data_IF_667335368810
#
_entry.id   IF_667335368810
#
_cell.length_a   1.000
_cell.length_b   1.000
_cell.length_c   1.000
_cell.angle_alpha   90.00
_cell.angle_beta   90.00
_cell.angle_gamma   90.00
#
_symmetry.space_group_name_H-M   'P 1'
#
loop_
_entity.id
_entity.type
_entity.pdbx_description
1 polymer ?
#
# COMPACT_ATOMS: atom_id res chain seq x y z
N UNK A 1 -15.40 12.41 -9.88
CA UNK A 1 -14.79 13.73 -8.56
C UNK A 1 -13.66 12.49 -7.83
N UNK A 2 -12.84 11.33 -8.35
CA UNK A 2 -12.34 10.30 -8.04
C UNK A 2 -10.80 11.07 -8.17
N UNK A 3 -10.54 11.73 -9.43
CA UNK A 3 -9.11 11.84 -9.59
C UNK A 3 -8.64 13.01 -9.24
N UNK A 4 -9.43 13.81 -8.76
CA UNK A 4 -8.70 15.43 -8.08
C UNK A 4 -9.11 14.76 -7.09
N UNK A 5 -8.96 14.05 -5.72
CA UNK A 5 -8.42 13.30 -4.79
C UNK A 5 -7.59 12.75 -4.61
N UNK A 6 -7.22 11.93 -5.67
CA UNK A 6 -6.09 11.61 -5.75
C UNK A 6 -4.41 12.26 -5.73
N UNK A 7 -4.71 13.11 -6.87
CA UNK A 7 -3.94 14.30 -7.18
C UNK A 7 -3.07 15.09 -5.93
N UNK A 8 -4.01 15.54 -5.37
CA UNK A 8 -4.04 16.17 -3.61
C UNK A 8 -3.50 15.17 -2.43
N UNK A 9 -3.75 14.13 -2.81
CA UNK A 9 -3.20 13.03 -1.64
C UNK A 9 -1.56 12.81 -1.95
N UNK A 10 -1.14 12.79 -3.67
CA UNK A 10 0.10 12.58 -4.25
C UNK A 10 0.87 13.79 -3.59
N UNK A 11 1.12 14.30 -3.14
CA UNK A 11 1.65 15.99 -2.55
C UNK A 11 1.93 15.68 -1.11
N UNK A 12 1.64 15.15 -0.55
CA UNK A 12 2.12 14.65 0.96
C UNK A 12 2.71 13.75 1.05
N UNK A 13 4.29 13.67 1.61
CA UNK A 13 5.11 12.89 1.91
C UNK A 13 4.88 11.59 2.24
N UNK A 14 3.72 11.64 2.94
CA UNK A 14 3.13 10.11 3.46
C UNK A 14 3.02 9.18 2.58
N UNK A 15 2.07 9.64 1.34
CA UNK A 15 1.85 8.87 -0.03
C UNK A 15 2.81 8.39 -0.91
N UNK A 16 4.05 9.00 -0.65
CA UNK A 16 5.63 8.95 -1.40
C UNK A 16 6.11 7.71 -0.48
N UNK A 17 5.68 7.82 0.60
CA UNK A 17 6.54 6.81 1.92
C UNK A 17 5.58 5.44 1.41
N UNK A 18 4.03 5.15 0.96
CA UNK A 18 3.31 4.02 1.00
C UNK A 18 3.76 3.75 -0.22
N UNK A 19 3.97 4.39 -1.56
CA UNK A 19 4.48 3.89 -2.81
C UNK A 19 5.57 2.75 -2.84
N UNK A 20 6.30 3.50 -2.20
CA UNK A 20 7.54 2.80 -1.97
C UNK A 20 7.65 1.81 -0.74
N UNK A 21 6.91 1.30 -0.21
CA UNK A 21 6.78 0.74 0.59
C UNK A 21 5.90 -0.78 0.28
N UNK A 22 4.87 0.05 -0.70
CA UNK A 22 4.44 -1.12 -2.05
C UNK A 22 5.34 -1.45 -2.86
N UNK A 23 6.21 -0.80 -3.07
CA UNK A 23 7.01 -1.04 -4.63
C UNK A 23 8.10 -2.46 -3.43
N UNK A 24 8.34 -1.82 -2.87
CA UNK A 24 9.94 -3.00 -1.90
C UNK A 24 8.97 -4.40 -1.53
N UNK A 25 7.77 -3.82 -1.00
CA UNK A 25 6.79 -5.36 -0.99
C UNK A 25 6.84 -6.11 -2.09
N UNK A 26 6.52 -5.55 -3.23
CA UNK A 26 6.46 -6.39 -4.72
C UNK A 26 7.59 -6.96 -4.88
N UNK A 27 8.33 -6.25 -4.90
CA UNK A 27 9.74 -6.57 -5.23
C UNK A 27 10.35 -7.68 -4.23
N UNK A 28 9.92 -7.95 -3.02
CA UNK A 28 10.64 -9.02 -2.09
C UNK A 28 9.63 -10.36 -2.55
N UNK A 29 8.82 -10.13 -3.11
CA UNK A 29 7.22 -11.47 -3.31
C UNK A 29 8.05 -12.24 -4.56
N UNK A 30 8.41 -10.56 -5.89
CA UNK A 30 8.91 -11.45 -6.81
C UNK A 30 10.31 -11.90 -6.77
N UNK A 31 11.33 -11.95 -5.78
CA UNK A 31 12.43 -12.49 -5.74
C UNK A 31 12.88 -13.40 -4.53
N UNK A 32 11.27 -13.85 -4.11
CA UNK A 32 11.09 -14.87 -3.19
C UNK A 32 12.47 -14.81 -1.94
N UNK A 33 12.00 -13.94 -1.65
CA UNK A 33 12.92 -13.48 -0.47
C UNK A 33 11.95 -13.26 0.94
N UNK A 34 12.10 -14.46 1.50
CA UNK A 34 11.17 -14.83 2.60
C UNK A 34 10.96 -14.22 4.11
N UNK A 35 12.08 -13.84 4.28
CA UNK A 35 12.50 -13.05 5.77
C UNK A 35 12.06 -11.74 5.59
N UNK A 36 12.52 -10.72 4.30
CA UNK A 36 12.10 -9.65 4.15
C UNK A 36 10.65 -9.43 3.87
N UNK A 37 10.40 -10.23 2.61
CA UNK A 37 8.81 -10.61 2.53
C UNK A 37 8.06 -10.42 3.77
N UNK A 38 8.33 -11.13 4.29
CA UNK A 38 7.62 -11.29 5.82
C UNK A 38 7.27 -9.70 6.82
N UNK A 39 8.28 -9.17 6.89
CA UNK A 39 8.71 -7.93 7.22
C UNK A 39 7.97 -6.89 6.15
N UNK A 40 7.80 -6.92 5.21
CA UNK A 40 7.30 -6.02 4.29
C UNK A 40 5.78 -5.90 4.04
N UNK A 41 5.10 -7.55 4.21
CA UNK A 41 3.74 -7.64 4.50
C UNK A 41 3.42 -7.00 5.71
N UNK A 42 3.82 -7.66 6.84
CA UNK A 42 3.43 -6.64 8.05
C UNK A 42 3.63 -5.10 8.21
N UNK A 43 4.50 -4.62 7.51
CA UNK A 43 4.54 -3.23 7.51
C UNK A 43 3.27 -2.41 6.45
N UNK A 44 3.18 -3.18 5.29
CA UNK A 44 2.36 -2.74 4.92
C UNK A 44 0.95 -3.32 4.76
N UNK A 45 0.69 -4.11 5.63
CA UNK A 45 -0.52 -4.44 6.11
C UNK A 45 -1.05 -3.49 7.20
N UNK A 46 -0.45 -2.75 8.13
CA UNK A 46 -0.55 -1.75 8.76
C UNK A 46 -0.88 -0.15 8.07
N UNK A 47 0.01 0.07 7.21
CA UNK A 47 -0.20 1.31 6.06
C UNK A 47 -1.08 0.97 5.73
N UNK A 48 -1.82 0.18 4.99
CA UNK A 48 -3.45 0.17 3.88
C UNK A 48 -3.93 -0.30 5.01
N UNK A 49 -3.93 -0.81 6.09
CA UNK A 49 -5.17 -0.65 7.17
C UNK A 49 -5.31 1.10 7.25
N UNK A 50 -4.46 1.87 7.53
CA UNK A 50 -4.13 3.23 7.94
C UNK A 50 -5.02 4.05 6.62
N UNK A 51 -4.24 3.78 5.31
CA UNK A 51 -4.99 4.78 4.54
C UNK A 51 -6.23 3.96 4.18
N UNK A 52 -7.21 3.21 4.12
CA UNK A 52 -8.49 2.71 4.62
C UNK A 52 -9.09 3.04 5.57
N UNK A 53 -9.00 3.35 6.55
CA UNK A 53 -9.20 4.17 7.44
C UNK A 53 -9.48 5.60 7.58
N UNK A 54 -8.56 6.39 6.78
CA UNK A 54 -8.24 7.23 5.90
C UNK A 54 -9.35 8.25 5.55
N UNK A 55 -9.04 6.76 4.23
CA UNK A 55 -10.28 6.58 3.22
C UNK A 55 -11.94 6.45 3.71
N UNK A 56 -12.08 6.17 4.91
CA UNK A 56 -13.24 6.12 5.54
C UNK A 56 -14.02 4.43 5.84
N UNK A 57 -13.66 3.58 5.40
CA UNK A 57 -14.19 1.91 5.34
C UNK A 57 -13.59 2.06 7.20
N UNK A 58 -14.44 1.33 7.89
CA UNK A 58 -14.32 0.94 9.26
C UNK A 58 -12.94 -0.20 9.60
N UNK A 59 -12.52 0.71 10.53
CA UNK A 59 -11.19 -0.19 10.62
C UNK A 59 -10.99 -1.91 10.85
N UNK A 60 -12.17 -2.64 11.64
CA UNK A 60 -12.49 -4.00 11.26
C UNK A 60 -12.42 -4.16 9.93
N UNK A 61 -13.14 -3.82 9.31
CA UNK A 61 -13.32 -4.04 7.75
C UNK A 61 -12.15 -3.80 6.64
N UNK A 62 -11.48 -2.78 7.12
CA UNK A 62 -10.24 -2.40 6.91
C UNK A 62 -8.83 -3.80 6.92
N UNK A 63 -9.01 -4.24 8.67
CA UNK A 63 -7.82 -5.05 8.73
C UNK A 63 -8.35 -5.91 8.34
N UNK A 64 -9.87 -6.85 7.93
CA UNK A 64 -10.43 -8.20 7.15
C UNK A 64 -9.63 -8.12 5.96
N UNK A 65 -9.99 -7.08 5.52
CA UNK A 65 -9.58 -6.88 3.65
C UNK A 65 -8.13 -7.46 3.42
N UNK A 66 -7.37 -6.33 4.77
CA UNK A 66 -5.97 -6.66 4.84
C UNK A 66 -5.17 -8.03 4.65
N UNK A 67 -5.99 -8.43 5.89
CA UNK A 67 -5.32 -10.06 6.39
C UNK A 67 -5.78 -11.32 4.86
N UNK A 68 -6.02 -10.42 3.60
CA UNK A 68 -5.90 -11.73 2.77
C UNK A 68 -5.00 -11.08 1.79
N UNK A 69 -3.95 -11.94 2.01
CA UNK A 69 -2.43 -11.65 0.81
C UNK A 69 -2.73 -11.16 -0.30
N UNK A 70 -4.23 -11.99 -0.92
CA UNK A 70 -4.32 -11.58 -2.44
C UNK A 70 -4.88 -10.10 -2.98
N UNK A 71 -5.50 -9.51 -1.66
CA UNK A 71 -6.34 -8.11 -1.59
C UNK A 71 -5.48 -7.29 -1.66
N UNK A 72 -4.38 -7.95 -0.02
CA UNK A 72 -3.13 -6.73 -0.02
C UNK A 72 -2.15 -6.43 -1.39
N UNK A 73 -1.61 -7.82 -1.20
CA UNK A 73 -0.84 -7.56 -3.58
C UNK A 73 -1.52 -6.80 -4.48
N UNK A 74 -2.80 -6.86 -4.54
CA UNK A 74 -4.00 -6.23 -5.12
C UNK A 74 -3.89 -4.55 -4.76
N UNK A 75 -4.01 -4.33 -3.53
CA UNK A 75 -3.87 -2.74 -3.39
C UNK A 75 -2.55 -2.47 -3.57
N UNK A 76 -1.47 -2.98 -3.26
CA UNK A 76 -0.22 -2.39 -3.76
C UNK A 76 0.27 -2.25 -5.09
N UNK A 77 -0.48 -3.27 -5.97
CA UNK A 77 -0.19 -3.69 -7.20
C UNK A 77 -0.89 -1.37 -8.04
N UNK A 78 -2.36 -1.63 -7.27
CA UNK A 78 -2.78 -0.58 -7.82
C UNK A 78 -2.05 0.90 -6.60
N UNK A 79 -1.83 0.87 -5.78
CA UNK A 79 -0.98 1.90 -5.13
C UNK A 79 0.48 2.23 -5.90
N UNK A 80 0.87 1.53 -6.61
CA UNK A 80 2.34 1.33 -6.69
C UNK A 80 2.15 2.01 -8.66
N UNK A 81 1.33 1.21 -9.33
CA UNK A 81 1.07 2.03 -10.69
C UNK A 81 0.56 3.22 -10.59
N UNK A 82 -0.63 3.99 -9.92
CA UNK A 82 -1.26 4.99 -9.63
C UNK A 82 -0.52 6.52 -9.36
N UNK A 83 0.70 6.16 -8.36
CA UNK A 83 1.59 7.20 -7.56
C UNK A 83 2.86 6.94 -8.54
N UNK A 84 3.29 5.76 -10.09
CA UNK A 84 4.43 5.37 -10.53
C UNK A 84 5.16 5.44 -9.69
N UNK A 85 6.81 5.26 -10.35
CA UNK A 85 7.97 5.11 -9.35
C UNK A 85 8.50 5.91 -8.82
N UNK A 86 8.43 6.11 -7.70
CA UNK A 86 9.10 6.93 -6.70
C UNK A 86 10.62 7.04 -7.06
N UNK A 87 10.31 8.20 -7.40
CA UNK A 87 11.84 8.99 -8.64
C UNK A 87 12.46 9.16 -7.56
N UNK A 88 13.82 8.65 -7.06
CA UNK A 88 14.67 9.19 -6.48
C UNK A 88 15.63 9.96 -6.91
#
# INVERSE_FOLDING_TARGET
>A
MIVSSLQFLTSDATYQDLALRCQEYLHYQQRGWADQRALAEDMLFNLLVEYLVDAGVPRSKAEHFCTDGDNLTELALRIASTLGPAVA
#
